data_IF_880427099208
#
_entry.id   IF_880427099208
#
_cell.length_a   1.000
_cell.length_b   1.000
_cell.length_c   1.000
_cell.angle_alpha   90.00
_cell.angle_beta   90.00
_cell.angle_gamma   90.00
#
_symmetry.space_group_name_H-M   'P 1'
#
loop_
_entity.id
_entity.type
_entity.pdbx_description
1 polymer ?
#
# COMPACT_ATOMS: atom_id res chain seq x y z
N UNK A 1 40.13 -41.95 2.06
CA UNK A 1 40.86 -40.68 2.95
C UNK A 1 40.22 -40.27 3.59
N UNK A 2 38.74 -39.18 3.22
CA UNK A 2 38.25 -39.03 3.91
C UNK A 2 37.42 -39.26 4.95
N UNK A 3 37.00 -40.92 5.18
CA UNK A 3 36.33 -41.76 5.71
C UNK A 3 37.26 -41.85 6.72
N UNK A 4 38.66 -42.00 6.67
CA UNK A 4 39.57 -42.67 7.62
C UNK A 4 39.89 -40.86 8.58
N UNK A 5 40.17 -40.21 7.85
CA UNK A 5 40.52 -38.77 8.51
C UNK A 5 38.98 -38.42 9.31
N UNK A 6 37.99 -38.77 8.86
CA UNK A 6 36.79 -38.39 9.99
C UNK A 6 36.48 -39.21 10.67
N UNK A 7 37.26 -40.47 10.52
CA UNK A 7 36.85 -41.80 12.09
C UNK A 7 37.99 -41.54 12.98
N UNK A 8 39.32 -40.40 12.69
CA UNK A 8 40.24 -39.78 13.65
C UNK A 8 41.33 -40.88 13.15
N UNK A 9 41.16 -41.91 12.07
CA UNK A 9 42.88 -41.50 12.01
C UNK A 9 43.45 -40.47 11.12
N UNK A 10 44.31 -39.88 11.76
CA UNK A 10 45.66 -39.31 11.28
C UNK A 10 46.87 -39.81 10.65
N UNK A 11 46.89 -41.38 10.76
CA UNK A 11 48.41 -41.56 9.98
C UNK A 11 48.14 -41.47 8.61
N UNK A 12 49.04 -40.17 8.32
CA UNK A 12 49.29 -39.58 6.94
C UNK A 12 50.24 -40.02 6.41
N UNK A 13 50.50 -41.70 6.15
CA UNK A 13 51.78 -42.36 5.17
C UNK A 13 51.45 -41.66 4.17
N UNK A 14 52.85 -40.85 3.58
CA UNK A 14 53.19 -40.41 2.67
C UNK A 14 52.79 -39.06 2.15
N UNK A 15 52.38 -38.28 3.29
CA UNK A 15 52.02 -36.93 3.06
C UNK A 15 53.48 -36.29 2.97
N UNK A 16 54.55 -36.83 3.65
CA UNK A 16 56.16 -35.79 3.61
C UNK A 16 56.60 -35.89 1.81
N UNK A 17 56.14 -36.51 1.45
CA UNK A 17 56.55 -36.81 0.11
C UNK A 17 55.75 -36.02 -1.11
N UNK A 18 54.82 -35.48 -0.92
CA UNK A 18 54.08 -34.23 -1.62
C UNK A 18 54.33 -32.84 -1.67
N UNK A 19 54.14 -32.14 -2.75
CA UNK A 19 54.19 -30.65 -2.68
C UNK A 19 53.46 -29.87 -1.81
N UNK A 20 53.98 -28.75 -1.13
CA UNK A 20 53.60 -27.96 -0.14
C UNK A 20 52.27 -27.29 -0.20
N UNK A 21 51.88 -27.14 -1.78
CA UNK A 21 50.95 -26.19 -2.26
C UNK A 21 49.53 -27.17 -1.94
N UNK A 22 49.33 -28.75 -2.18
CA UNK A 22 48.52 -29.86 -2.08
C UNK A 22 48.40 -30.03 -0.61
N UNK A 23 49.55 -29.89 0.31
CA UNK A 23 49.30 -30.10 1.56
C UNK A 23 48.24 -29.27 2.37
N UNK A 24 48.91 -27.88 2.08
CA UNK A 24 48.23 -26.82 2.64
C UNK A 24 46.54 -26.55 1.97
N UNK A 25 46.26 -26.86 0.75
CA UNK A 25 44.92 -26.96 0.22
C UNK A 25 44.22 -28.24 1.01
N UNK A 26 44.65 -29.33 1.06
CA UNK A 26 44.16 -30.45 1.71
C UNK A 26 43.76 -30.53 3.13
N UNK A 27 44.37 -29.44 3.80
CA UNK A 27 44.30 -28.64 5.20
C UNK A 27 43.00 -27.82 5.41
N UNK A 28 43.30 -27.24 4.21
CA UNK A 28 41.97 -26.20 4.13
C UNK A 28 40.47 -26.84 3.89
N UNK A 29 40.54 -27.91 3.08
CA UNK A 29 39.20 -28.45 2.30
C UNK A 29 38.94 -29.67 3.40
N UNK A 30 39.94 -29.50 4.57
CA UNK A 30 39.74 -30.75 5.60
C UNK A 30 38.86 -29.82 6.69
N UNK A 31 39.45 -28.71 7.12
CA UNK A 31 39.54 -27.78 8.39
C UNK A 31 37.50 -27.38 7.26
N UNK A 32 37.11 -27.20 6.30
CA UNK A 32 36.00 -26.98 5.71
C UNK A 32 34.80 -27.70 5.62
N UNK A 33 35.42 -29.01 5.56
CA UNK A 33 34.37 -30.58 5.67
C UNK A 33 34.16 -30.54 7.13
N UNK A 34 35.17 -30.35 8.09
CA UNK A 34 35.02 -30.28 9.65
C UNK A 34 34.20 -29.31 10.17
N UNK A 35 34.13 -28.19 9.51
CA UNK A 35 33.27 -27.19 9.73
C UNK A 35 31.98 -27.40 9.38
N UNK A 36 31.63 -27.81 8.17
CA UNK A 36 30.28 -28.15 7.42
C UNK A 36 29.51 -29.39 8.16
N UNK A 37 30.22 -30.20 8.79
CA UNK A 37 29.80 -31.29 9.59
C UNK A 37 28.87 -30.78 10.53
N UNK A 38 29.74 -30.10 11.28
CA UNK A 38 29.51 -29.67 12.82
C UNK A 38 28.02 -28.78 12.62
N UNK A 39 28.30 -27.86 11.80
CA UNK A 39 26.91 -27.09 11.40
C UNK A 39 25.92 -27.65 11.03
N UNK A 40 25.77 -28.62 10.27
CA UNK A 40 24.96 -29.78 10.23
C UNK A 40 24.71 -31.09 10.89
N UNK A 41 25.36 -31.41 12.15
CA UNK A 41 24.79 -31.83 13.44
C UNK A 41 24.57 -30.57 14.52
N UNK A 42 25.08 -30.19 14.67
CA UNK A 42 23.99 -28.67 15.40
C UNK A 42 22.40 -28.40 15.04
N UNK A 43 22.76 -28.69 13.50
CA UNK A 43 21.21 -28.61 13.22
C UNK A 43 20.35 -29.35 13.42
N UNK A 44 21.13 -30.31 13.15
CA UNK A 44 20.07 -31.95 13.89
C UNK A 44 19.63 -31.67 15.23
N UNK A 45 20.70 -31.43 16.36
CA UNK A 45 20.80 -31.31 17.69
C UNK A 45 19.37 -30.75 17.89
N UNK A 46 19.83 -29.42 17.27
CA UNK A 46 18.83 -28.29 17.64
C UNK A 46 16.77 -28.67 16.94
N UNK A 47 17.14 -29.50 15.70
CA UNK A 47 15.45 -29.76 15.35
C UNK A 47 15.14 -30.89 16.26
N UNK A 48 15.91 -32.08 17.07
CA UNK A 48 15.20 -32.79 17.45
C UNK A 48 15.11 -32.69 19.10
N UNK A 49 15.96 -31.77 19.66
CA UNK A 49 16.13 -31.38 20.79
C UNK A 49 14.63 -30.56 20.63
N UNK A 50 14.30 -29.48 20.02
CA UNK A 50 13.51 -28.63 19.95
C UNK A 50 11.80 -29.61 19.56
N UNK A 51 12.01 -30.74 19.18
CA UNK A 51 10.30 -31.36 19.13
C UNK A 51 10.22 -31.76 20.11
N UNK A 52 11.42 -32.62 20.92
CA UNK A 52 11.32 -33.12 22.16
C UNK A 52 10.58 -32.08 23.27
N UNK A 53 11.09 -30.94 23.29
CA UNK A 53 10.76 -29.98 23.69
C UNK A 53 9.73 -29.26 24.50
N UNK A 54 9.56 -28.84 22.15
CA UNK A 54 8.09 -28.70 22.69
C UNK A 54 6.90 -29.89 23.61
N UNK A 55 6.71 -30.02 22.97
CA UNK A 55 6.51 -31.98 23.38
C UNK A 55 6.20 -31.79 24.88
N UNK A 56 7.50 -32.09 25.57
CA UNK A 56 7.41 -31.72 26.96
C UNK A 56 6.27 -30.31 27.92
N UNK A 57 6.66 -29.29 26.62
CA UNK A 57 6.03 -27.89 27.78
C UNK A 57 4.59 -28.13 27.76
N UNK A 58 4.46 -28.37 26.66
CA UNK A 58 2.60 -28.55 26.31
C UNK A 58 2.06 -29.49 27.02
N UNK A 59 2.74 -30.39 27.81
CA UNK A 59 2.12 -31.22 28.77
C UNK A 59 2.91 -31.20 29.85
N UNK A 60 3.72 -29.96 30.60
CA UNK A 60 3.97 -30.09 31.75
C UNK A 60 3.22 -29.84 32.48
N UNK A 61 2.19 -29.00 32.25
CA UNK A 61 1.22 -28.48 33.84
C UNK A 61 0.18 -29.87 33.61
N UNK A 62 0.02 -30.36 32.61
CA UNK A 62 -1.28 -31.23 32.68
C UNK A 62 -0.25 -32.83 33.75
N UNK A 63 0.91 -33.42 33.22
CA UNK A 63 1.90 -34.06 33.99
C UNK A 63 1.54 -33.48 35.68
N UNK A 64 2.05 -32.17 35.83
CA UNK A 64 2.13 -31.75 37.18
C UNK A 64 0.86 -31.64 37.80
N UNK A 65 0.16 -32.08 37.40
CA UNK A 65 -1.12 -32.00 38.13
C UNK A 65 -1.78 -33.79 38.31
N UNK A 66 -1.56 -34.58 37.13
CA UNK A 66 -1.29 -35.91 37.36
C UNK A 66 -0.66 -36.53 38.36
N UNK A 67 0.94 -35.55 38.59
CA UNK A 67 1.56 -36.02 39.58
C UNK A 67 1.04 -35.51 41.04
N UNK A 68 0.60 -34.75 41.20
CA UNK A 68 -0.50 -34.23 42.16
C UNK A 68 -1.24 -34.75 42.65
N UNK A 69 -2.82 -35.09 41.55
CA UNK A 69 -3.38 -35.89 42.01
C UNK A 69 -2.87 -37.73 42.23
N UNK A 70 -1.28 -38.21 41.85
CA UNK A 70 -1.02 -39.78 42.23
C UNK A 70 -0.71 -39.64 43.62
N UNK A 71 -0.14 -38.26 44.17
CA UNK A 71 0.18 -38.15 45.77
C UNK A 71 -0.99 -38.09 46.14
N UNK A 72 -2.29 -37.71 45.94
CA UNK A 72 -3.16 -37.46 46.87
C UNK A 72 -3.59 -38.78 46.83
N UNK A 73 -3.88 -39.69 45.69
CA UNK A 73 -4.67 -41.10 45.80
C UNK A 73 -3.48 -42.09 46.67
N UNK A 74 -2.16 -41.80 46.47
CA UNK A 74 -1.58 -42.84 47.46
C UNK A 74 -1.21 -42.27 49.29
N UNK A 75 -1.69 -41.12 49.10
CA UNK A 75 -1.80 -40.54 50.68
C UNK A 75 -3.25 -41.25 50.94
N UNK A 76 -4.19 -41.36 50.45
CA UNK A 76 -5.73 -41.64 50.53
C UNK A 76 -5.73 -42.84 50.98
N UNK A 77 -4.89 -43.90 50.71
CA UNK A 77 -4.90 -44.95 50.79
C UNK A 77 -4.52 -45.47 51.79
N UNK A 78 -4.10 -44.65 52.99
CA UNK A 78 -3.63 -44.75 54.32
C UNK A 78 -4.46 -44.08 55.27
N UNK A 79 -5.55 -43.68 54.38
CA UNK A 79 -7.24 -43.29 55.34
C UNK A 79 -7.65 -44.60 55.65
N UNK A 80 -8.31 -44.01 56.90
CA UNK A 80 -9.56 -45.44 57.33
C UNK A 80 -10.93 -44.35 57.17
N UNK A 81 -11.53 -45.73 56.95
CA UNK A 81 -12.79 -44.86 56.85
C UNK A 81 -13.69 -43.93 57.36
N UNK A 82 -13.28 -44.15 58.72
CA UNK A 82 -13.99 -42.91 59.71
C UNK A 82 -13.20 -41.61 59.40
N UNK A 83 -12.04 -41.53 58.62
CA UNK A 83 -10.90 -40.31 58.57
C UNK A 83 -11.84 -39.90 57.13
N UNK A 84 -12.16 -40.09 56.04
CA UNK A 84 -12.66 -40.21 55.35
C UNK A 84 -13.86 -38.77 55.33
N UNK A 85 -14.63 -39.98 56.60
CA UNK A 85 -15.99 -38.84 57.04
C UNK A 85 -15.45 -37.61 57.44
N UNK A 86 -14.10 -37.17 57.90
CA UNK A 86 -14.19 -36.31 58.75
C UNK A 86 -13.57 -35.06 58.38
N UNK A 87 -14.65 -34.09 58.60
CA UNK A 87 -14.33 -32.77 58.18
C UNK A 87 -13.16 -31.57 58.04
N UNK A 88 -12.22 -32.36 58.86
CA UNK A 88 -10.84 -31.86 59.16
C UNK A 88 -9.97 -32.20 57.80
N UNK A 89 -10.04 -33.50 57.26
CA UNK A 89 -9.30 -33.75 56.14
C UNK A 89 -10.28 -33.44 55.10
N UNK A 90 -11.72 -33.56 55.22
CA UNK A 90 -12.11 -33.23 53.95
C UNK A 90 -13.70 -31.95 53.86
N UNK A 91 -13.14 -30.65 54.45
CA UNK A 91 -14.23 -29.77 54.77
C UNK A 91 -14.88 -29.39 53.45
N UNK A 92 -16.22 -29.15 53.77
CA UNK A 92 -17.57 -29.00 53.03
C UNK A 92 -17.27 -27.47 52.13
N UNK A 93 -16.07 -26.88 52.22
CA UNK A 93 -16.23 -25.33 51.89
C UNK A 93 -14.75 -25.68 51.04
N UNK A 94 -14.58 -24.72 50.02
CA UNK A 94 -13.70 -24.43 49.00
C UNK A 94 -13.23 -23.11 49.24
N UNK A 95 -11.58 -23.39 49.41
CA UNK A 95 -11.13 -22.11 49.95
C UNK A 95 -10.34 -21.65 48.71
N UNK A 96 -11.30 -20.64 48.22
CA UNK A 96 -10.66 -19.54 46.94
C UNK A 96 -9.93 -18.65 47.42
N UNK A 97 -8.34 -18.72 46.85
CA UNK A 97 -7.84 -18.14 47.37
C UNK A 97 -7.25 -16.84 46.19
N UNK A 98 -8.16 -15.96 46.04
CA UNK A 98 -7.64 -14.68 45.09
C UNK A 98 -5.97 -14.68 45.25
N UNK A 99 -5.53 -14.53 44.08
CA UNK A 99 -3.82 -14.42 44.31
C UNK A 99 -3.93 -12.78 44.60
N UNK A 100 -3.03 -12.56 45.43
CA UNK A 100 -2.87 -10.76 45.32
C UNK A 100 -2.24 -10.03 44.37
N UNK A 101 -1.17 -11.37 43.71
CA UNK A 101 0.01 -10.16 42.65
C UNK A 101 -0.29 -11.44 41.51
N UNK A 102 -1.44 -12.07 41.19
CA UNK A 102 -1.89 -13.03 39.67
C UNK A 102 -3.22 -12.24 39.53
N UNK A 103 -2.86 -11.21 38.29
CA UNK A 103 -3.68 -11.53 37.25
C UNK A 103 -3.31 -13.12 37.26
N UNK A 104 -4.94 -13.20 36.93
CA UNK A 104 -5.22 -14.40 36.83
C UNK A 104 -4.80 -14.92 35.56
N UNK A 105 -4.54 -16.14 35.86
CA UNK A 105 -3.47 -17.04 34.70
C UNK A 105 -4.04 -18.11 34.00
N UNK A 106 -5.51 -18.46 34.25
CA UNK A 106 -6.55 -19.03 33.10
C UNK A 106 -7.49 -18.24 32.56
N UNK A 107 -7.60 -17.23 33.04
CA UNK A 107 -8.65 -16.28 32.44
C UNK A 107 -7.32 -15.19 32.09
N UNK A 108 -5.63 -15.02 32.03
CA UNK A 108 -4.74 -14.19 32.01
C UNK A 108 -4.40 -14.66 30.73
N UNK A 109 -4.89 -15.59 29.92
CA UNK A 109 -4.76 -16.05 28.25
C UNK A 109 -5.49 -15.56 27.55
N UNK A 110 -6.79 -15.75 28.23
CA UNK A 110 -7.81 -14.88 27.83
C UNK A 110 -8.34 -13.52 27.81
N UNK A 111 -7.71 -12.89 28.82
CA UNK A 111 -7.55 -11.28 28.93
C UNK A 111 -6.50 -11.08 28.23
N UNK A 112 -5.42 -11.85 27.85
CA UNK A 112 -4.12 -11.04 27.30
C UNK A 112 -4.81 -11.63 25.63
N UNK A 113 -5.17 -12.37 25.54
CA UNK A 113 -5.65 -12.43 23.81
C UNK A 113 -6.95 -11.31 23.35
N UNK A 114 -7.84 -11.20 24.50
CA UNK A 114 -8.92 -10.71 24.19
C UNK A 114 -8.18 -9.35 24.70
N UNK A 115 -7.24 -8.25 25.39
CA UNK A 115 -6.63 -7.47 25.54
C UNK A 115 -5.67 -7.26 23.61
N UNK A 116 -4.86 -8.56 23.44
CA UNK A 116 -4.29 -7.91 21.84
C UNK A 116 -4.92 -8.15 20.96
N UNK A 117 -6.04 -8.93 20.80
CA UNK A 117 -7.18 -8.56 19.96
C UNK A 117 -7.74 -7.33 19.67
N UNK A 118 -7.76 -6.63 20.71
CA UNK A 118 -8.36 -5.20 21.11
C UNK A 118 -7.63 -4.21 20.69
N UNK A 119 -6.22 -4.44 21.02
CA UNK A 119 -5.08 -3.51 20.42
C UNK A 119 -5.12 -3.97 19.06
N UNK A 120 -5.09 -5.12 17.95
CA UNK A 120 -4.84 -5.52 17.29
C UNK A 120 -6.26 -4.96 16.57
N UNK A 121 -7.41 -4.76 16.76
CA UNK A 121 -8.42 -4.18 16.65
C UNK A 121 -8.14 -2.71 16.16
N UNK A 122 -7.77 -2.24 17.47
CA UNK A 122 -7.62 -1.10 17.41
C UNK A 122 -6.66 -0.21 16.61
N UNK A 123 -5.28 -0.73 16.50
CA UNK A 123 -4.33 -0.88 15.85
C UNK A 123 -4.88 -0.63 14.40
N UNK A 124 -5.35 -1.83 13.60
CA UNK A 124 -5.38 -2.46 12.39
C UNK A 124 -6.96 -0.96 11.95
N UNK A 125 -7.90 -0.41 12.73
CA UNK A 125 -8.80 0.40 12.89
C UNK A 125 -8.04 1.98 12.90
N UNK A 126 -6.95 2.25 13.77
CA UNK A 126 -6.53 3.45 13.20
C UNK A 126 -5.50 3.68 12.15
N UNK A 127 -4.99 2.40 11.84
CA UNK A 127 -4.10 2.48 10.51
C UNK A 127 -4.97 2.69 9.11
N UNK A 128 -6.17 1.64 8.85
CA UNK A 128 -7.11 1.67 8.45
C UNK A 128 -8.04 3.41 8.05
N UNK A 129 -8.52 3.63 9.47
CA UNK A 129 -8.81 5.11 9.38
C UNK A 129 -7.61 6.13 8.97
N UNK A 130 -6.31 6.40 9.28
CA UNK A 130 -5.07 6.86 8.84
C UNK A 130 -5.25 6.98 7.21
N UNK A 131 -5.19 5.53 6.59
CA UNK A 131 -4.76 5.35 5.51
C UNK A 131 -5.91 5.84 4.26
N UNK A 132 -7.34 5.47 4.85
CA UNK A 132 -8.60 5.99 4.26
C UNK A 132 -8.41 7.70 4.00
N UNK A 133 -8.27 8.14 5.54
CA UNK A 133 -8.19 9.99 5.78
C UNK A 133 -7.14 10.43 4.50
N UNK A 134 -5.72 9.86 4.53
CA UNK A 134 -4.58 9.91 3.75
C UNK A 134 -4.61 9.91 2.13
N UNK A 135 -5.53 8.67 1.85
CA UNK A 135 -6.12 8.21 0.39
C UNK A 135 -7.13 9.58 0.07
N UNK A 136 -8.12 9.44 0.91
CA UNK A 136 -9.16 11.00 0.41
C UNK A 136 -9.01 12.27 0.55
N UNK A 137 -7.55 12.80 1.35
CA UNK A 137 -6.68 13.63 1.10
C UNK A 137 -6.42 13.93 -0.40
N UNK A 138 -5.23 12.94 -0.97
CA UNK A 138 -4.75 13.15 -1.94
C UNK A 138 -5.35 13.29 -3.23
N UNK A 139 -6.60 12.38 -2.69
CA UNK A 139 -8.06 12.14 -4.50
C UNK A 139 -8.43 13.56 -4.49
N UNK A 140 -8.46 14.54 -2.84
CA UNK A 140 -8.92 15.81 -2.98
C UNK A 140 -8.52 16.66 -3.04
N UNK A 141 -6.67 16.33 -3.36
CA UNK A 141 -5.85 17.46 -4.07
C UNK A 141 -5.84 17.22 -5.25
N UNK A 142 -5.70 15.91 -5.82
CA UNK A 142 -6.00 15.35 -7.67
C UNK A 142 -7.03 16.40 -7.97
N UNK A 143 -8.10 16.56 -7.26
CA UNK A 143 -9.46 17.22 -7.96
C UNK A 143 -9.16 18.70 -7.62
N UNK A 144 -9.13 19.04 -6.91
CA UNK A 144 -8.36 20.66 -6.52
C UNK A 144 -7.88 20.87 -7.40
N UNK A 145 -6.51 20.68 -7.54
CA UNK A 145 -5.62 20.85 -9.14
C UNK A 145 -6.28 20.39 -10.37
N UNK A 146 -7.20 19.54 -10.70
CA UNK A 146 -7.99 19.17 -11.56
C UNK A 146 -9.08 20.52 -12.15
N UNK A 147 -9.92 20.93 -10.68
CA UNK A 147 -10.40 22.31 -11.17
C UNK A 147 -9.81 23.60 -11.33
N UNK A 148 -8.67 23.94 -10.89
CA UNK A 148 -7.89 25.27 -11.39
C UNK A 148 -7.37 25.10 -12.57
N UNK A 149 -7.19 23.98 -12.82
CA UNK A 149 -6.81 23.47 -14.70
C UNK A 149 -8.11 24.06 -15.41
N UNK A 150 -9.48 23.02 -15.32
CA UNK A 150 -10.25 23.83 -15.80
C UNK A 150 -10.85 25.12 -15.48
N UNK A 151 -10.80 25.99 -14.16
CA UNK A 151 -10.83 27.32 -14.45
C UNK A 151 -9.71 28.12 -15.14
N UNK A 152 -8.71 27.68 -15.48
CA UNK A 152 -7.58 28.15 -16.04
C UNK A 152 -8.15 28.06 -17.52
N UNK A 153 -8.89 27.12 -18.33
CA UNK A 153 -9.03 26.72 -19.44
C UNK A 153 -10.36 28.10 -20.02
N UNK A 154 -11.53 27.75 -18.63
CA UNK A 154 -12.07 28.41 -19.07
C UNK A 154 -12.16 29.91 -19.19
N UNK A 155 -11.38 30.56 -17.93
CA UNK A 155 -10.90 31.72 -18.61
C UNK A 155 -9.78 32.00 -20.00
N UNK A 156 -9.02 31.04 -20.26
CA UNK A 156 -8.64 31.10 -21.69
C UNK A 156 -9.96 31.68 -22.88
N UNK A 157 -10.68 30.60 -22.67
CA UNK A 157 -11.93 30.61 -23.91
C UNK A 157 -12.61 31.71 -23.52
N UNK A 158 -12.43 32.25 -22.12
CA UNK A 158 -13.69 33.99 -22.14
C UNK A 158 -13.02 34.66 -22.76
N UNK A 159 -11.59 35.01 -22.83
CA UNK A 159 -10.64 35.42 -23.42
C UNK A 159 -10.66 35.38 -24.87
N UNK A 160 -11.00 34.22 -25.43
CA UNK A 160 -10.71 33.82 -26.64
C UNK A 160 -11.99 34.53 -27.52
N UNK A 161 -13.35 34.09 -26.64
CA UNK A 161 -14.60 34.61 -27.06
C UNK A 161 -14.54 36.18 -27.11
N UNK A 162 -13.76 37.10 -26.22
CA UNK A 162 -13.45 38.59 -26.16
C UNK A 162 -13.02 38.98 -27.23
N UNK A 163 -12.09 38.06 -27.55
CA UNK A 163 -11.34 38.95 -28.88
C UNK A 163 -12.01 38.53 -30.56
N UNK A 164 -12.57 37.26 -30.29
CA UNK A 164 -14.04 37.65 -31.69
C UNK A 164 -15.08 38.37 -31.73
N UNK A 165 -15.48 38.63 -30.54
CA UNK A 165 -16.57 39.72 -30.60
C UNK A 165 -16.07 41.00 -31.21
N UNK A 166 -14.61 41.04 -30.33
CA UNK A 166 -14.38 42.32 -31.07
C UNK A 166 -13.93 42.83 -32.50
N UNK A 167 -13.31 41.08 -32.74
CA UNK A 167 -13.42 41.31 -34.20
C UNK A 167 -14.53 41.82 -35.00
N UNK A 168 -16.22 40.78 -35.03
CA UNK A 168 -17.00 41.44 -35.22
C UNK A 168 -17.49 42.54 -35.54
N UNK A 169 -17.27 43.23 -34.55
CA UNK A 169 -17.43 44.40 -34.40
C UNK A 169 -16.51 45.31 -35.31
N UNK A 170 -15.34 44.61 -35.45
CA UNK A 170 -14.54 45.42 -36.43
C UNK A 170 -15.02 44.86 -37.86
N UNK A 171 -15.72 44.14 -37.82
CA UNK A 171 -16.12 43.79 -39.30
C UNK A 171 -17.47 44.46 -39.37
N UNK A 172 -18.71 44.28 -38.52
CA UNK A 172 -19.78 45.08 -38.53
C UNK A 172 -19.33 46.43 -39.42
N UNK A 173 -18.73 46.99 -38.71
CA UNK A 173 -17.98 48.95 -38.96
C UNK A 173 -17.67 49.05 -40.14
N UNK A 174 -16.83 47.63 -41.19
CA UNK A 174 -16.18 47.83 -42.33
C UNK A 174 -17.39 47.96 -43.33
N UNK A 175 -18.65 47.18 -42.88
CA UNK A 175 -19.52 46.81 -43.83
C UNK A 175 -20.34 47.77 -43.81
N UNK A 176 -20.35 48.13 -42.41
CA UNK A 176 -21.35 50.13 -42.82
C UNK A 176 -20.18 51.00 -43.28
N UNK A 177 -19.13 50.60 -43.23
CA UNK A 177 -18.25 51.45 -44.18
C UNK A 177 -18.58 51.46 -45.94
N UNK A 178 -18.51 50.33 -46.02
CA UNK A 178 -18.63 49.61 -47.69
C UNK A 178 -20.43 50.31 -47.97
N UNK A 179 -21.03 49.66 -47.02
CA UNK A 179 -22.61 50.24 -47.90
C UNK A 179 -23.27 51.93 -47.50
N UNK A 180 -22.01 52.42 -47.19
CA UNK A 180 -22.08 53.96 -47.65
C UNK A 180 -21.31 54.56 -48.55
N UNK A 181 -20.35 53.69 -48.56
CA UNK A 181 -19.44 53.89 -50.31
C UNK A 181 -20.21 53.55 -51.25
N UNK A 182 -21.40 52.20 -51.52
CA UNK A 182 -21.95 51.82 -52.08
C UNK A 182 -23.02 52.85 -52.54
N UNK A 183 -24.09 53.36 -51.87
CA UNK A 183 -24.80 54.70 -51.59
C UNK A 183 -24.34 55.67 -52.69
N UNK A 184 -22.93 56.16 -52.04
CA UNK A 184 -22.43 57.41 -52.87
C UNK A 184 -22.01 56.92 -53.86
N UNK A 185 -22.05 56.12 -54.64
CA UNK A 185 -21.69 55.46 -56.07
C UNK A 185 -23.24 55.33 -56.58
N UNK A 186 -24.24 54.88 -56.14
CA UNK A 186 -25.50 54.92 -57.14
C UNK A 186 -25.77 56.08 -57.28
N UNK A 187 -25.69 56.98 -55.89
CA UNK A 187 -26.04 58.64 -56.50
C UNK A 187 -25.05 59.11 -57.60
N UNK A 188 -23.63 58.90 -57.71
CA UNK A 188 -23.19 59.30 -58.82
C UNK A 188 -23.63 58.64 -59.99
N UNK A 189 -24.04 57.41 -60.00
CA UNK A 189 -24.27 56.85 -61.34
C UNK A 189 -25.88 57.25 -61.62
N UNK A 190 -27.06 57.57 -60.50
CA UNK A 190 -28.00 58.55 -60.83
C UNK A 190 -27.78 59.66 -61.68
N UNK A 191 -26.70 60.28 -61.05
CA UNK A 191 -26.81 61.60 -61.69
C UNK A 191 -25.82 61.68 -62.87
N UNK A 192 -25.38 60.78 -63.84
CA UNK A 192 -24.67 60.31 -64.88
C UNK A 192 -25.87 60.13 -65.57
N UNK A 193 -26.89 59.44 -65.37
CA UNK A 193 -28.20 58.76 -65.89
C UNK A 193 -29.20 60.05 -66.44
N UNK A 194 -29.34 61.22 -65.37
CA UNK A 194 -29.51 62.27 -65.68
C UNK A 194 -28.84 62.78 -66.46
N UNK A 195 -27.68 62.98 -66.31
CA UNK A 195 -26.21 64.05 -67.43
C UNK A 195 -26.84 63.78 -68.57
N UNK A 196 -26.75 61.72 -69.06
CA UNK A 196 -27.28 61.41 -70.70
C UNK A 196 -28.40 61.48 -70.64
N UNK A 197 -29.55 61.55 -70.40
CA UNK A 197 -30.83 62.06 -70.76
C UNK A 197 -30.78 63.35 -71.39
N UNK A 198 -30.19 63.90 -70.62
CA UNK A 198 -30.14 66.06 -70.41
C UNK A 198 -29.30 65.84 -71.95
N UNK A 199 -28.40 64.92 -72.20
CA UNK A 199 -27.48 65.56 -73.46
C UNK A 199 -28.01 64.56 -74.44
N UNK A 200 -28.87 63.13 -74.29
CA UNK A 200 -29.84 62.74 -75.30
C UNK A 200 -30.90 63.70 -75.98
N UNK A 201 -31.74 64.35 -74.79
CA UNK A 201 -32.66 65.10 -75.03
C UNK A 201 -31.98 66.50 -75.92
N UNK A 202 -30.99 67.05 -75.57
CA UNK A 202 -30.24 68.25 -76.40
C UNK A 202 -29.51 67.46 -77.61
N UNK A 203 -28.78 66.37 -77.94
CA UNK A 203 -28.66 65.96 -79.24
C UNK A 203 -30.38 65.75 -80.08
N UNK A 204 -31.04 65.28 -79.56
CA UNK A 204 -32.72 65.36 -80.40
C UNK A 204 -33.29 66.24 -80.93
N UNK A 205 -33.28 67.40 -80.22
CA UNK A 205 -33.43 68.92 -80.21
C UNK A 205 -32.47 69.49 -81.66
N UNK A 206 -31.29 69.43 -81.57
CA UNK A 206 -30.26 69.71 -82.48
C UNK A 206 -30.36 68.89 -83.60
N UNK A 207 -31.17 67.63 -84.23
CA UNK A 207 -31.36 67.07 -84.42
C UNK A 207 -32.74 67.35 -85.64
N UNK A 208 -33.61 67.62 -85.00
CA UNK A 208 -34.96 68.55 -85.08
C UNK A 208 -34.64 69.43 -85.82
N UNK A 209 -33.76 70.58 -85.45
CA UNK A 209 -33.59 71.43 -86.06
C UNK A 209 -33.42 71.49 -87.07
N UNK A 210 -32.10 70.23 -87.51
CA UNK A 210 -31.55 70.45 -88.77
C UNK A 210 -31.79 69.45 -90.20
N UNK A 211 -32.90 69.22 -89.26
CA UNK A 211 -34.46 68.10 -90.22
C UNK A 211 -35.52 69.54 -91.38
N UNK A 212 -35.23 70.28 -90.35
CA UNK A 212 -36.32 71.10 -90.89
C UNK A 212 -35.39 72.60 -91.65
#
# INVERSE_FOLDING_TARGET
MAFRISSGDFQLDDFHSQESSLVILTWLIWLLAVMTLYIVFMNFIIAVISESYERVMQKLVAESYRVKANMIVEREQFFTKDDLSSTKYFPSYIVIRRPLNAVMKEDGEWQGFIKDLKYTIRTTVTKAKSDIIQNSHLKNQGIDDHIKGLDAQVKGLDAQVKGLDTKVDGLDTKVDGLDTKVDGLDTKVLKIQDDMEFIKNSLTQILQKYNQ
#
